data_IF_427830873316
#
_entry.id   IF_427830873316
#
_cell.length_a   1.000
_cell.length_b   1.000
_cell.length_c   1.000
_cell.angle_alpha   90.00
_cell.angle_beta   90.00
_cell.angle_gamma   90.00
#
_symmetry.space_group_name_H-M   'P 1'
#
loop_
_entity.id
_entity.type
_entity.pdbx_description
1 polymer ?
#
# COMPACT_ATOMS: atom_id res chain seq x y z
N UNK A 1 -7.75 26.98 -11.67
CA UNK A 1 -8.47 25.70 -12.24
C UNK A 1 -7.47 24.72 -12.19
N UNK A 2 -7.63 23.83 -10.49
CA UNK A 2 -6.72 23.06 -10.45
C UNK A 2 -7.48 22.05 -9.37
N UNK A 3 -8.46 21.46 -9.58
CA UNK A 3 -9.16 21.19 -9.12
C UNK A 3 -9.53 19.14 -8.59
N UNK A 4 -9.16 18.93 -10.02
CA UNK A 4 -9.16 17.20 -10.44
C UNK A 4 -8.01 16.73 -10.91
N UNK A 5 -7.05 15.95 -10.40
CA UNK A 5 -6.45 15.16 -11.29
C UNK A 5 -6.72 14.06 -12.06
N UNK A 6 -7.44 14.49 -13.24
CA UNK A 6 -8.30 13.69 -14.16
C UNK A 6 -7.28 12.75 -14.52
N UNK A 7 -7.49 11.28 -14.44
CA UNK A 7 -7.18 9.63 -14.91
C UNK A 7 -6.42 10.08 -16.02
N UNK A 8 -6.80 10.95 -17.26
CA UNK A 8 -5.44 11.27 -18.46
C UNK A 8 -4.77 11.48 -18.29
N UNK A 9 -4.68 12.93 -17.28
CA UNK A 9 -3.41 13.60 -16.61
C UNK A 9 -2.35 12.28 -16.18
N UNK A 10 -2.78 11.60 -15.14
CA UNK A 10 -1.73 10.44 -14.57
C UNK A 10 -1.56 9.61 -15.55
N UNK A 11 -2.17 9.21 -16.55
CA UNK A 11 -1.75 8.09 -17.53
C UNK A 11 -0.81 8.54 -18.54
N UNK A 12 -0.77 10.01 -19.01
CA UNK A 12 -0.18 11.22 -19.74
C UNK A 12 1.44 11.30 -18.92
N UNK A 13 1.37 11.37 -17.89
CA UNK A 13 2.81 11.50 -17.47
C UNK A 13 2.95 10.16 -16.99
N UNK A 14 2.72 9.04 -17.23
CA UNK A 14 3.00 7.96 -17.03
C UNK A 14 4.05 7.36 -18.26
N UNK A 15 3.22 7.86 -19.51
CA UNK A 15 3.74 7.99 -20.85
C UNK A 15 4.23 8.23 -21.10
N UNK A 16 4.47 9.71 -20.73
CA UNK A 16 6.17 10.63 -20.69
C UNK A 16 7.14 9.75 -19.85
N UNK A 17 6.75 9.50 -19.03
CA UNK A 17 7.68 8.99 -17.96
C UNK A 17 8.45 7.67 -18.85
N UNK A 18 7.64 6.93 -19.23
CA UNK A 18 7.99 5.64 -19.76
C UNK A 18 8.62 5.65 -21.13
N UNK A 19 8.55 6.87 -22.30
CA UNK A 19 9.11 7.19 -23.33
C UNK A 19 10.61 7.87 -23.03
N UNK A 20 10.63 8.76 -21.86
CA UNK A 20 11.98 9.36 -21.42
C UNK A 20 12.97 8.45 -20.59
N UNK A 21 12.69 6.93 -20.18
CA UNK A 21 13.00 5.97 -19.77
C UNK A 21 14.02 4.69 -20.77
N UNK A 22 14.91 4.68 -19.97
CA UNK A 22 15.66 3.19 -20.56
C UNK A 22 14.16 1.84 -20.13
N UNK A 23 14.75 0.79 -21.22
CA UNK A 23 14.44 -0.75 -20.92
C UNK A 23 14.57 -0.87 -19.70
N UNK A 24 13.94 -1.67 -18.59
CA UNK A 24 13.90 -1.83 -17.45
C UNK A 24 13.21 -0.49 -16.40
N UNK A 25 12.77 0.38 -16.28
CA UNK A 25 12.41 0.93 -15.25
C UNK A 25 11.08 0.24 -15.04
N UNK A 26 10.41 0.32 -13.72
CA UNK A 26 9.28 -0.15 -13.24
C UNK A 26 8.47 1.41 -12.21
N UNK A 27 7.27 1.41 -12.98
CA UNK A 27 6.39 2.39 -12.56
C UNK A 27 5.70 2.02 -11.75
N UNK A 28 5.47 2.34 -10.49
CA UNK A 28 4.05 1.63 -9.33
C UNK A 28 2.95 3.31 -8.70
N UNK A 29 1.69 2.73 -9.58
CA UNK A 29 1.02 3.52 -9.04
C UNK A 29 0.63 3.06 -7.20
N UNK A 30 0.15 4.19 -6.17
CA UNK A 30 -0.57 3.81 -5.22
C UNK A 30 -1.54 5.03 -5.23
N UNK A 31 -2.77 4.92 -4.00
CA UNK A 31 -3.71 5.77 -4.00
C UNK A 31 -3.29 6.81 -3.19
N UNK A 32 -2.34 7.14 -2.21
CA UNK A 32 -2.08 8.64 -2.12
C UNK A 32 -0.97 8.55 -1.49
N UNK A 33 -0.70 10.03 -1.40
CA UNK A 33 0.92 10.07 -0.93
C UNK A 33 2.04 9.67 0.31
N UNK A 34 0.88 9.23 1.11
CA UNK A 34 1.47 8.29 2.08
C UNK A 34 1.96 7.08 1.54
N UNK A 35 1.26 6.25 1.48
CA UNK A 35 1.50 4.91 0.57
C UNK A 35 2.89 5.28 -0.60
N UNK A 36 2.87 6.05 -0.96
CA UNK A 36 4.34 6.51 -1.67
C UNK A 36 5.60 6.80 -0.94
N UNK A 37 5.17 7.30 0.05
CA UNK A 37 6.58 7.71 1.24
C UNK A 37 6.75 6.41 1.80
N UNK A 38 5.60 5.63 2.14
CA UNK A 38 6.10 4.27 2.73
C UNK A 38 6.73 3.25 1.75
N UNK A 39 5.95 2.73 0.59
CA UNK A 39 6.36 1.44 -0.32
C UNK A 39 7.75 1.97 -0.87
N UNK A 40 8.29 3.29 -1.26
CA UNK A 40 9.29 4.03 -1.68
C UNK A 40 10.75 3.09 -1.03
N UNK A 41 10.42 3.27 0.26
CA UNK A 41 11.36 2.47 1.01
C UNK A 41 12.05 1.26 0.75
N UNK A 42 10.90 0.51 -0.44
CA UNK A 42 11.10 -1.00 -0.02
C UNK A 42 11.81 -1.38 -1.42
N UNK A 43 11.81 -0.27 -2.29
CA UNK A 43 12.19 -0.50 -4.11
C UNK A 43 13.24 -0.26 -4.58
N UNK A 44 13.71 -0.77 -5.29
CA UNK A 44 15.44 0.05 -6.01
C UNK A 44 14.99 1.65 -6.54
N UNK A 45 16.52 1.92 -6.45
CA UNK A 45 16.74 3.35 -7.42
C UNK A 45 16.11 3.26 -8.48
N UNK A 46 15.77 2.07 -9.11
CA UNK A 46 15.04 1.71 -10.97
C UNK A 46 13.64 2.06 -10.52
N UNK A 47 12.81 2.93 -10.01
CA UNK A 47 11.75 2.82 -9.97
C UNK A 47 10.59 4.52 -9.98
N UNK A 48 9.96 4.28 -10.11
CA UNK A 48 9.40 5.77 -10.39
C UNK A 48 7.59 5.28 -9.22
N UNK A 49 7.38 6.78 -8.97
CA UNK A 49 6.38 6.24 -7.78
C UNK A 49 4.83 7.06 -8.50
N UNK A 50 4.02 7.15 -8.55
CA UNK A 50 2.77 7.96 -9.14
C UNK A 50 0.92 7.56 -8.39
N UNK A 51 1.02 8.98 -7.84
CA UNK A 51 -0.24 8.96 -6.76
C UNK A 51 -1.13 9.15 -7.90
N UNK A 52 -2.49 8.37 -7.57
CA UNK A 52 -3.94 8.54 -8.11
C UNK A 52 -4.48 9.35 -7.47
N UNK A 53 -4.96 9.71 -6.34
CA UNK A 53 -5.79 10.24 -5.61
C UNK A 53 -6.89 9.57 -5.49
N UNK A 54 -7.04 8.09 -4.72
CA UNK A 54 -7.58 7.26 -4.86
C UNK A 54 -8.08 6.19 -5.59
N UNK A 55 -8.44 5.38 -5.13
CA UNK A 55 -8.65 3.25 -5.67
C UNK A 55 -8.96 3.60 -6.81
N UNK A 56 -10.65 4.31 -7.33
CA UNK A 56 -11.24 4.46 -8.52
C UNK A 56 -10.05 4.74 -9.72
N UNK A 57 -8.95 6.01 -9.46
CA UNK A 57 -8.22 6.31 -10.36
C UNK A 57 -7.03 5.26 -10.65
N UNK A 58 -6.75 4.53 -9.42
CA UNK A 58 -5.58 3.52 -9.75
C UNK A 58 -6.23 2.56 -10.85
N UNK A 59 -7.36 2.19 -10.36
CA UNK A 59 -8.37 0.77 -11.13
C UNK A 59 -8.31 1.47 -12.64
N UNK A 60 -8.57 2.67 -12.94
CA UNK A 60 -8.88 3.33 -14.40
C UNK A 60 -7.31 3.72 -15.21
N UNK A 61 -6.42 3.87 -14.39
CA UNK A 61 -5.06 4.11 -14.80
C UNK A 61 -4.35 2.63 -15.12
N UNK A 62 -4.55 1.62 -14.52
CA UNK A 62 -4.05 1.03 -14.74
C UNK A 62 -5.07 -0.34 -16.00
N UNK A 63 -6.26 -0.18 -15.73
CA UNK A 63 -7.08 -0.74 -17.28
C UNK A 63 -6.61 -0.09 -18.56
N UNK A 64 -6.41 1.18 -18.28
CA UNK A 64 -5.66 1.92 -19.40
C UNK A 64 -4.65 1.56 -19.92
N UNK A 65 -3.14 1.38 -18.96
CA UNK A 65 -2.05 0.79 -19.37
C UNK A 65 -2.03 -1.14 -20.05
N UNK A 66 -3.14 -1.33 -19.46
CA UNK A 66 -3.06 -3.19 -19.95
C UNK A 66 -4.12 -3.06 -21.11
N UNK A 67 -5.06 -1.95 -21.43
CA UNK A 67 -5.45 -1.94 -22.90
C UNK A 67 -3.80 -1.18 -23.64
N UNK A 68 -3.41 -1.02 -23.25
CA UNK A 68 -2.33 -0.56 -24.59
C UNK A 68 -1.01 -1.15 -24.10
N UNK A 69 -1.58 -2.44 -23.47
CA UNK A 69 0.23 -3.03 -23.34
C UNK A 69 1.25 -2.44 -23.04
N UNK A 70 1.01 -1.77 -22.19
CA UNK A 70 2.27 -0.91 -21.91
C UNK A 70 2.86 -1.88 -20.43
N UNK A 71 3.66 -2.48 -21.24
CA UNK A 71 4.98 -2.95 -19.59
C UNK A 71 5.25 -2.39 -18.81
N UNK A 72 5.78 -2.98 -17.55
CA UNK A 72 6.83 -2.76 -16.57
C UNK A 72 6.03 -1.45 -15.49
N UNK A 73 4.85 -1.91 -15.05
CA UNK A 73 4.14 -1.22 -14.42
C UNK A 73 2.90 -1.96 -13.36
N UNK A 74 3.44 -1.47 -12.36
CA UNK A 74 2.28 -2.35 -11.19
C UNK A 74 1.05 -1.29 -10.56
N UNK A 75 0.18 -1.59 -10.10
CA UNK A 75 -0.67 -0.89 -9.04
C UNK A 75 -0.67 -1.44 -7.26
N UNK A 76 -0.16 -1.02 -6.68
CA UNK A 76 -0.82 -0.90 -4.98
C UNK A 76 -1.63 -0.50 -4.41
N UNK A 77 -2.56 -1.27 -3.46
CA UNK A 77 -3.82 -1.00 -3.14
C UNK A 77 -3.98 -1.69 -2.01
N UNK A 78 -4.47 -1.01 -1.04
CA UNK A 78 -4.60 -1.10 0.47
C UNK A 78 -5.78 -2.51 0.68
N UNK A 79 -6.11 -3.37 1.08
CA UNK A 79 -7.07 -4.20 1.30
C UNK A 79 -8.14 -3.49 1.45
N UNK A 80 -8.58 -2.85 2.57
CA UNK A 80 -9.36 -2.36 3.55
C UNK A 80 -10.41 -3.11 3.61
N UNK A 81 -11.62 -2.99 3.62
CA UNK A 81 -12.67 -3.51 3.35
C UNK A 81 -12.96 -4.82 2.82
N UNK A 82 -11.97 -4.34 1.63
CA UNK A 82 -12.82 -4.93 0.09
C UNK A 82 -12.60 -7.00 -0.33
N UNK A 83 -12.12 -7.21 1.17
CA UNK A 83 -11.84 -8.56 1.19
C UNK A 83 -13.14 -8.84 2.06
N UNK A 84 -14.06 -8.36 3.00
CA UNK A 84 -14.93 -8.81 3.42
C UNK A 84 -16.07 -8.14 2.19
N UNK A 85 -15.84 -7.32 1.39
CA UNK A 85 -17.12 -6.82 0.72
C UNK A 85 -17.02 -8.25 -0.67
N UNK A 86 -15.58 -8.61 -0.78
CA UNK A 86 -15.76 -10.08 -1.87
C UNK A 86 -15.20 -8.80 -2.92
N UNK A 87 -15.48 -7.84 -3.39
CA UNK A 87 -14.58 -7.53 -4.37
C UNK A 87 -13.41 -7.76 -5.26
N UNK A 88 -13.46 -8.35 -6.35
CA UNK A 88 -13.09 -8.61 -7.20
C UNK A 88 -11.73 -7.92 -7.90
N UNK A 89 -10.66 -8.05 -7.61
CA UNK A 89 -9.83 -7.04 -8.44
C UNK A 89 -9.09 -8.19 -9.40
N UNK A 90 -9.27 -8.10 -10.92
CA UNK A 90 -9.52 -8.60 -11.76
C UNK A 90 -8.00 -8.62 -12.76
N UNK A 91 -7.12 -7.47 -12.55
CA UNK A 91 -5.74 -6.99 -13.28
C UNK A 91 -4.82 -7.82 -12.27
N UNK A 92 -4.02 -8.48 -13.30
CA UNK A 92 -2.76 -9.32 -12.73
C UNK A 92 -1.45 -8.41 -12.31
N UNK A 93 -1.63 -6.90 -12.98
CA UNK A 93 -0.47 -5.78 -12.30
C UNK A 93 -0.98 -4.75 -11.13
N UNK A 94 -2.47 -5.97 -10.88
CA UNK A 94 -2.51 -4.89 -9.21
C UNK A 94 -1.62 -5.79 -8.01
N UNK A 95 -1.18 -5.57 -7.23
CA UNK A 95 -0.76 -5.62 -5.52
C UNK A 95 -1.88 -5.39 -4.74
N UNK A 96 -2.95 -6.63 -4.28
CA UNK A 96 -3.23 -6.05 -2.98
C UNK A 96 -2.46 -6.48 -1.83
N UNK A 97 -2.43 -5.22 -0.65
CA UNK A 97 -1.76 -5.80 0.52
C UNK A 97 -2.59 -6.82 1.46
N UNK A 98 -1.63 -7.44 1.72
CA UNK A 98 -2.07 -8.52 3.10
C UNK A 98 -3.24 -8.12 4.18
N UNK A 99 -2.63 -7.17 4.87
CA UNK A 99 -3.48 -5.86 5.87
C UNK A 99 -4.22 -5.06 6.14
N UNK A 100 -4.58 -4.72 6.69
CA UNK A 100 -5.27 -3.06 6.61
C UNK A 100 -4.40 -1.80 7.25
N UNK A 101 -4.43 -1.08 6.63
CA UNK A 101 -3.80 0.25 6.99
C UNK A 101 -1.97 0.28 7.69
N UNK A 102 -0.60 1.16 7.67
CA UNK A 102 0.09 1.48 7.74
C UNK A 102 0.54 0.86 9.25
N UNK A 103 -0.46 1.55 10.43
CA UNK A 103 -0.59 0.84 11.75
C UNK A 103 -0.75 -0.65 11.87
N UNK A 104 -1.74 -1.54 10.80
CA UNK A 104 -1.24 -2.90 11.11
C UNK A 104 -0.13 -3.33 11.04
N UNK A 105 0.38 -2.90 9.51
CA UNK A 105 1.70 -3.53 9.50
C UNK A 105 2.84 -2.99 10.36
N UNK A 106 2.89 -1.89 11.19
CA UNK A 106 3.16 -1.43 12.23
C UNK A 106 3.45 -2.30 13.66
N UNK A 107 1.92 -2.58 13.94
CA UNK A 107 1.33 -3.65 15.02
C UNK A 107 2.16 -4.78 14.64
N UNK A 108 2.29 -5.16 13.63
CA UNK A 108 2.19 -6.38 13.53
C UNK A 108 3.70 -6.94 12.80
N UNK A 109 4.53 -5.67 12.97
CA UNK A 109 6.30 -6.01 13.00
C UNK A 109 6.79 -5.18 14.09
N UNK A 110 8.19 -5.63 13.98
CA UNK A 110 9.18 -4.79 14.87
C UNK A 110 9.28 -3.47 15.06
N UNK A 111 9.03 -3.43 14.44
CA UNK A 111 8.59 -1.27 14.52
C UNK A 111 7.63 -1.31 15.84
N UNK A 112 6.37 -1.97 15.91
CA UNK A 112 5.87 -2.12 16.84
C UNK A 112 6.27 -1.66 18.25
N UNK A 113 7.30 -2.26 18.51
CA UNK A 113 8.07 -1.83 20.02
C UNK A 113 9.19 -0.19 19.96
N UNK A 114 9.47 0.19 18.80
CA UNK A 114 9.48 1.69 18.61
C UNK A 114 8.23 2.08 19.03
N UNK A 115 7.43 2.31 18.44
CA UNK A 115 6.08 2.90 18.56
C UNK A 115 5.05 2.92 20.23
N UNK A 116 5.38 1.51 20.64
CA UNK A 116 5.37 1.32 21.83
C UNK A 116 6.02 2.07 23.35
N UNK A 117 7.13 1.82 23.06
CA UNK A 117 8.18 2.20 23.99
C UNK A 117 7.96 3.84 23.51
N UNK A 118 7.84 4.58 22.62
CA UNK A 118 7.49 6.15 22.25
C UNK A 118 6.62 6.68 23.06
N UNK A 119 5.68 5.72 22.83
CA UNK A 119 3.79 6.31 23.67
C UNK A 119 3.17 5.79 24.50
N UNK A 120 3.84 5.25 25.14
CA UNK A 120 2.97 4.04 26.13
C UNK A 120 4.12 4.37 27.29
N UNK A 121 3.43 5.32 28.43
CA UNK A 121 3.62 5.43 29.97
C UNK A 121 3.97 4.48 30.54
N UNK A 122 5.31 3.85 31.13
CA UNK A 122 5.69 2.62 31.30
C UNK A 122 5.05 2.79 33.04
N UNK A 123 4.44 3.43 33.60
CA UNK A 123 4.10 3.63 34.91
C UNK A 123 3.03 2.99 35.03
N UNK A 124 1.76 3.36 34.33
CA UNK A 124 0.31 3.18 34.03
C UNK A 124 0.27 1.84 33.37
N UNK A 125 1.57 1.09 32.38
CA UNK A 125 1.66 -0.18 32.43
C UNK A 125 1.13 -1.21 33.36
N UNK A 126 2.39 -0.70 34.53
CA UNK A 126 2.93 -1.69 35.38
C UNK A 126 1.74 -1.60 36.63
N UNK A 127 0.82 -1.18 36.13
CA UNK A 127 -0.52 -1.16 36.63
C UNK A 127 -1.68 -2.43 36.18
N UNK A 128 -1.21 -2.59 35.03
CA UNK A 128 -2.36 -3.09 34.36
C UNK A 128 -1.82 -4.93 34.26
N UNK A 129 -2.02 -5.49 34.80
CA UNK A 129 -1.65 -7.06 34.94
C UNK A 129 -2.43 -7.54 33.79
N UNK A 130 -4.05 -7.54 33.39
CA UNK A 130 -4.76 -8.18 32.78
C UNK A 130 -4.68 -7.90 31.29
N UNK A 131 -4.45 -7.00 30.41
CA UNK A 131 -3.78 -6.73 29.24
C UNK A 131 -2.83 -7.56 27.99
N UNK A 132 -1.76 -8.05 28.77
CA UNK A 132 -1.00 -9.19 28.28
C UNK A 132 -1.74 -10.48 28.04
N UNK A 133 -2.73 -10.56 28.30
CA UNK A 133 -3.82 -11.54 27.89
C UNK A 133 -4.59 -11.90 26.79
N UNK A 134 -4.90 -10.66 26.73
CA UNK A 134 -6.19 -10.35 25.61
C UNK A 134 -5.07 -9.95 23.78
N UNK A 135 -3.70 -9.90 24.18
CA UNK A 135 -3.59 -8.94 22.88
C UNK A 135 -2.59 -10.52 22.60
N UNK A 136 -2.08 -11.42 23.66
CA UNK A 136 -1.56 -12.81 23.25
C UNK A 136 -2.71 -13.69 22.95
N UNK A 137 -4.37 -13.92 23.00
CA UNK A 137 -5.38 -14.08 22.50
C UNK A 137 -5.20 -13.99 21.00
N UNK A 138 -5.39 -12.49 20.67
CA UNK A 138 -5.27 -12.20 19.34
C UNK A 138 -4.10 -12.54 18.24
N UNK A 139 -2.79 -12.81 18.83
CA UNK A 139 -2.14 -13.48 17.74
C UNK A 139 -1.64 -14.66 17.94
N UNK A 140 -2.47 -15.64 18.85
CA UNK A 140 -2.76 -16.89 18.72
C UNK A 140 -3.97 -17.56 17.88
N UNK A 141 -4.78 -16.28 17.09
CA UNK A 141 -6.22 -16.60 16.67
C UNK A 141 -5.44 -16.35 14.76
N UNK A 142 -4.61 -15.27 14.64
CA UNK A 142 -4.69 -15.41 13.19
C UNK A 142 -3.88 -16.90 12.48
N UNK A 143 -4.23 -17.28 11.80
CA UNK A 143 -3.67 -18.61 11.15
C UNK A 143 -2.34 -18.01 10.63
N UNK A 144 -0.87 -18.39 10.81
CA UNK A 144 0.75 -18.11 10.46
C UNK A 144 0.44 -18.29 8.89
N UNK A 145 0.08 -18.14 8.04
CA UNK A 145 0.08 -18.39 6.51
C UNK A 145 1.61 -18.31 6.04
N UNK A 146 2.58 -19.35 6.38
CA UNK A 146 4.06 -19.20 6.03
C UNK A 146 4.03 -19.07 4.57
N UNK A 147 4.10 -18.10 3.89
CA UNK A 147 5.06 -18.24 2.66
C UNK A 147 6.30 -17.91 2.57
#
# INVERSE_FOLDING_TARGET
MRKYIDKNYIYGEIKLWKNSRKNNAVGVAVEAKADELFFKKFFSKNTSFFKTDGFSNLLEVIKKINKNNDKGFIGIIDADFRRIENEKIIFDNIFITDGHDIEMMTINSQAWNGVFNFHVDQNKLKKIKILKSIFLIYQNKLPVFVI
#
